data_IF_094693483918
#
_entry.id   IF_094693483918
#
_cell.length_a   1.000
_cell.length_b   1.000
_cell.length_c   1.000
_cell.angle_alpha   90.00
_cell.angle_beta   90.00
_cell.angle_gamma   90.00
#
_symmetry.space_group_name_H-M   'P 1'
#
loop_
_entity.id
_entity.type
_entity.pdbx_description
1 polymer ?
#
# COMPACT_ATOMS: atom_id res chain seq x y z
N UNK A 1 4.34 3.91 4.83
CA UNK A 1 3.34 2.92 4.19
C UNK A 1 2.82 2.35 2.70
N UNK A 2 3.33 1.23 2.86
CA UNK A 2 3.18 0.37 1.16
C UNK A 2 1.73 -0.32 1.30
N UNK A 3 0.96 0.01 0.47
CA UNK A 3 -0.40 -0.26 0.01
C UNK A 3 -0.58 -1.82 -0.35
N UNK A 4 0.65 -1.90 -1.32
CA UNK A 4 -0.34 -2.97 -2.82
C UNK A 4 1.11 -3.63 -2.83
N UNK A 5 1.44 -4.86 -3.45
CA UNK A 5 2.86 -5.20 -4.30
C UNK A 5 2.94 -4.62 -4.66
N UNK A 6 3.04 -4.26 -5.68
CA UNK A 6 3.65 -2.83 -6.77
C UNK A 6 4.68 -1.60 -5.64
N UNK A 7 3.89 -1.28 -4.35
CA UNK A 7 4.76 -0.48 -3.96
C UNK A 7 5.74 -1.10 -2.94
N UNK A 8 5.03 -2.13 -2.73
CA UNK A 8 6.37 -3.01 -1.57
C UNK A 8 7.75 -3.22 -2.71
N UNK A 9 7.95 -3.99 -4.32
CA UNK A 9 8.14 -4.10 -5.22
C UNK A 9 9.56 -2.92 -6.04
N UNK A 10 8.77 -1.83 -5.48
CA UNK A 10 9.43 -0.59 -5.82
C UNK A 10 10.11 -0.24 -5.01
N UNK A 11 10.03 -0.19 -3.89
CA UNK A 11 10.34 0.07 -2.52
C UNK A 11 11.48 -0.88 -1.91
N UNK A 12 11.45 -2.08 -2.73
CA UNK A 12 12.48 -2.98 -2.75
C UNK A 12 13.61 -3.12 -3.77
N UNK A 13 12.90 -2.64 -4.81
CA UNK A 13 13.75 -1.93 -5.93
C UNK A 13 15.15 -1.00 -5.69
N UNK A 14 14.27 -0.01 -5.08
CA UNK A 14 14.80 1.31 -4.67
C UNK A 14 15.89 0.71 -3.35
N UNK A 15 15.68 0.47 -3.01
CA UNK A 15 16.61 -0.07 -1.45
C UNK A 15 18.06 -0.49 -2.49
N UNK A 16 17.30 -1.86 -3.46
CA UNK A 16 18.63 -2.90 -3.44
C UNK A 16 19.59 -1.55 -3.82
N UNK A 17 19.26 -0.84 -5.24
CA UNK A 17 20.15 0.17 -5.41
C UNK A 17 20.92 1.15 -4.76
N UNK A 18 20.26 1.79 -3.83
CA UNK A 18 20.77 2.32 -2.83
C UNK A 18 21.85 1.53 -1.62
N UNK A 19 21.55 0.26 -1.77
CA UNK A 19 22.80 -0.80 -1.16
C UNK A 19 23.76 -0.74 -1.87
N UNK A 20 23.49 -1.21 -3.31
CA UNK A 20 24.70 -1.14 -4.38
C UNK A 20 25.64 0.24 -4.44
N UNK A 21 24.66 1.67 -4.55
CA UNK A 21 25.44 2.94 -4.80
C UNK A 21 26.14 3.63 -3.75
N UNK A 22 25.85 3.15 -2.26
CA UNK A 22 25.99 4.61 -1.29
C UNK A 22 26.84 3.74 -0.14
N UNK A 23 27.54 4.23 0.32
CA UNK A 23 28.65 3.60 1.30
C UNK A 23 28.39 3.93 2.92
N UNK A 24 27.40 4.63 3.35
CA UNK A 24 26.94 5.21 3.97
C UNK A 24 26.99 4.59 5.36
N UNK A 25 26.83 2.97 5.22
CA UNK A 25 26.38 2.67 6.39
C UNK A 25 27.55 2.08 7.45
N UNK A 26 28.29 2.26 7.43
CA UNK A 26 29.90 1.62 8.01
C UNK A 26 30.19 -0.37 8.11
N UNK A 27 29.08 -0.55 6.86
CA UNK A 27 29.09 -1.96 6.79
C UNK A 27 30.55 -2.46 6.21
N UNK A 28 31.07 -3.46 6.30
CA UNK A 28 32.18 -4.21 5.68
C UNK A 28 31.57 -4.61 3.90
N UNK A 29 32.71 -4.55 3.10
CA UNK A 29 31.91 -5.28 1.95
C UNK A 29 31.36 -6.69 1.56
N UNK A 30 31.91 -7.40 2.53
CA UNK A 30 31.02 -8.69 2.89
C UNK A 30 29.91 -8.61 3.28
N UNK A 31 29.63 -7.83 4.22
CA UNK A 31 28.08 -7.66 4.96
C UNK A 31 27.45 -7.16 3.61
N UNK A 32 27.90 -6.07 3.15
CA UNK A 32 27.19 -5.86 1.77
C UNK A 32 26.51 -6.39 1.21
N UNK A 33 27.75 -7.37 0.11
CA UNK A 33 27.18 -8.28 -0.40
C UNK A 33 26.10 -9.09 -0.08
N UNK A 34 26.09 -9.73 1.51
CA UNK A 34 25.20 -10.68 2.14
C UNK A 34 23.82 -10.20 2.03
N UNK A 35 23.41 -8.62 2.15
CA UNK A 35 22.54 -7.92 2.39
C UNK A 35 21.53 -7.84 1.09
N UNK A 36 22.65 -7.42 -0.08
CA UNK A 36 22.42 -7.25 -0.83
C UNK A 36 21.47 -8.53 -1.66
N UNK A 37 22.47 -9.94 -1.89
CA UNK A 37 21.79 -11.19 -1.81
C UNK A 37 20.61 -11.44 -1.70
N UNK A 38 19.99 -11.38 0.29
CA UNK A 38 19.20 -11.43 0.75
C UNK A 38 17.83 -10.37 0.17
N UNK A 39 18.16 -9.56 0.19
CA UNK A 39 16.92 -8.18 -0.70
C UNK A 39 16.61 -8.94 -1.76
N UNK A 40 17.51 -9.48 -3.11
CA UNK A 40 17.29 -9.71 -4.53
C UNK A 40 16.55 -11.29 -3.96
N UNK A 41 16.59 -11.75 -3.57
CA UNK A 41 15.70 -13.08 -2.90
C UNK A 41 14.28 -13.07 -2.54
N UNK A 42 14.52 -12.13 -1.32
CA UNK A 42 13.06 -11.50 -0.80
C UNK A 42 12.10 -11.13 -1.53
N UNK A 43 12.76 -10.31 -2.73
CA UNK A 43 11.72 -9.62 -4.19
C UNK A 43 11.84 -10.75 -4.40
N UNK A 44 12.15 -11.77 -5.36
CA UNK A 44 11.79 -12.51 -6.12
C UNK A 44 10.87 -13.35 -5.38
N UNK A 45 11.21 -13.69 -3.91
CA UNK A 45 10.23 -14.46 -3.06
C UNK A 45 8.76 -13.82 -3.52
N UNK A 46 8.62 -12.29 -2.98
CA UNK A 46 7.51 -11.05 -3.12
C UNK A 46 6.80 -11.45 -4.30
N UNK A 47 7.57 -10.83 -5.33
CA UNK A 47 7.42 -11.21 -7.07
C UNK A 47 6.20 -12.50 -7.27
N UNK A 48 6.60 -13.57 -7.01
CA UNK A 48 5.82 -14.92 -6.78
C UNK A 48 4.87 -15.41 -5.97
N UNK A 49 5.01 -14.17 -4.84
CA UNK A 49 3.62 -14.32 -3.55
C UNK A 49 2.90 -14.07 -4.19
N UNK A 50 1.67 -14.37 -3.93
CA UNK A 50 0.35 -14.15 -4.07
C UNK A 50 -0.23 -13.07 -2.80
N UNK A 51 -0.23 -11.89 -2.81
CA UNK A 51 -0.53 -11.27 -2.28
C UNK A 51 -2.03 -10.83 -1.37
N UNK A 52 -2.55 -10.82 -0.28
CA UNK A 52 -3.55 -11.10 0.47
C UNK A 52 -4.56 -9.70 0.36
N UNK A 53 -5.73 -9.61 -0.94
CA UNK A 53 -6.65 -9.21 -1.24
C UNK A 53 -6.99 -8.08 0.30
N UNK A 54 -6.44 -6.88 0.20
CA UNK A 54 -6.80 -6.06 1.60
C UNK A 54 -7.99 -4.99 1.07
N UNK A 55 -9.18 -5.60 1.38
CA UNK A 55 -10.03 -4.45 1.24
C UNK A 55 -10.97 -3.75 2.79
N UNK A 56 -9.36 -3.99 3.66
CA UNK A 56 -9.67 -2.60 4.95
C UNK A 56 -8.69 -1.41 5.11
N UNK A 57 -9.44 -0.60 4.67
CA UNK A 57 -8.25 0.87 5.41
C UNK A 57 -7.35 0.79 6.08
N UNK A 58 -7.33 -0.06 6.72
CA UNK A 58 -6.68 0.15 8.33
C UNK A 58 -4.82 -1.06 8.26
N UNK A 59 -4.91 -1.45 6.88
CA UNK A 59 -3.70 -2.40 7.20
C UNK A 59 -3.02 -2.00 5.94
N UNK A 60 -1.79 -1.84 6.10
CA UNK A 60 -0.66 -1.74 5.27
C UNK A 60 0.40 -2.61 5.25
N UNK A 61 1.09 -2.48 4.37
CA UNK A 61 2.76 -3.52 4.51
C UNK A 61 4.22 -2.70 4.87
N UNK A 62 4.65 -3.23 5.62
CA UNK A 62 6.16 -3.07 6.24
C UNK A 62 7.17 -4.24 6.16
N UNK A 63 8.30 -4.24 5.84
CA UNK A 63 9.26 -4.33 5.95
C UNK A 63 10.06 -4.87 6.86
N UNK A 64 10.66 -5.65 7.72
CA UNK A 64 11.50 -5.20 8.88
C UNK A 64 12.71 -6.86 8.97
N UNK A 65 13.76 -5.63 9.11
CA UNK A 65 15.14 -6.49 9.30
C UNK A 65 14.91 -7.80 10.43
N UNK A 66 15.57 -8.55 10.79
CA UNK A 66 15.80 -9.33 11.67
C UNK A 66 16.37 -9.74 12.03
N UNK A 67 17.19 -10.36 12.91
CA UNK A 67 18.46 -11.13 13.66
C UNK A 67 18.65 -11.97 12.47
N UNK A 68 17.75 -12.97 11.72
CA UNK A 68 18.30 -13.78 10.69
C UNK A 68 17.91 -13.84 9.61
N UNK A 69 17.11 -12.35 8.98
CA UNK A 69 16.62 -12.59 7.48
C UNK A 69 15.98 -11.33 7.75
N UNK A 70 15.11 -11.09 6.78
CA UNK A 70 14.09 -9.85 6.59
C UNK A 70 12.72 -10.31 6.38
N UNK A 71 11.57 -9.99 6.97
CA UNK A 71 10.34 -10.04 6.97
C UNK A 71 9.32 -9.24 6.55
N UNK A 72 8.51 -9.14 5.93
CA UNK A 72 7.25 -8.62 5.37
C UNK A 72 6.22 -8.58 5.94
N UNK A 73 5.85 -7.71 6.34
CA UNK A 73 4.90 -8.30 7.62
C UNK A 73 3.34 -6.73 6.96
N UNK A 74 2.18 -7.20 7.15
CA UNK A 74 0.55 -6.67 7.37
C UNK A 74 0.73 -6.33 8.66
N UNK A 75 0.77 -4.97 8.83
CA UNK A 75 0.47 -4.08 9.68
C UNK A 75 -0.84 -3.63 10.20
N UNK A 76 -1.81 -3.76 11.55
CA UNK A 76 -3.07 -3.47 11.33
C UNK A 76 -2.20 -1.56 12.00
N UNK A 77 -2.65 -0.63 10.96
CA UNK A 77 -2.98 0.56 11.67
C UNK A 77 -4.01 1.36 13.12
N UNK A 78 -3.43 1.18 13.80
CA UNK A 78 -4.42 1.60 15.34
C UNK A 78 -4.52 3.17 15.31
N UNK A 79 -3.67 3.46 15.04
CA UNK A 79 -3.77 5.25 15.38
C UNK A 79 -3.07 5.83 13.76
N UNK A 80 -3.46 6.88 12.86
CA UNK A 80 -2.88 7.46 11.99
C UNK A 80 -2.91 9.21 12.19
N UNK A 81 -1.87 9.69 12.71
CA UNK A 81 -1.62 11.09 12.71
C UNK A 81 -0.83 11.77 11.76
N UNK A 82 -2.00 12.87 10.68
CA UNK A 82 -1.65 13.60 9.86
C UNK A 82 -1.15 14.84 10.64
N UNK A 83 0.14 15.55 9.61
CA UNK A 83 0.43 16.32 9.51
C UNK A 83 -0.56 17.76 8.87
N UNK A 84 0.02 18.88 9.68
CA UNK A 84 -0.90 20.09 8.86
C UNK A 84 -1.11 20.37 7.41
N UNK A 85 -0.30 19.56 6.46
CA UNK A 85 -0.43 18.94 5.00
C UNK A 85 -1.55 18.01 4.50
N UNK A 86 -1.84 17.01 5.65
CA UNK A 86 -2.21 16.37 5.39
C UNK A 86 -1.51 14.92 5.03
N UNK A 87 -0.46 15.14 5.04
CA UNK A 87 0.45 13.89 4.96
C UNK A 87 0.44 12.81 6.09
N UNK A 88 0.91 11.42 6.05
CA UNK A 88 1.02 10.56 7.13
C UNK A 88 2.19 11.49 8.24
N UNK A 89 2.19 11.50 9.47
CA UNK A 89 3.46 12.16 10.28
C UNK A 89 3.63 11.27 11.22
N UNK A 90 2.59 10.25 11.78
CA UNK A 90 2.94 9.09 12.98
C UNK A 90 1.71 8.06 12.82
N UNK A 91 2.27 6.95 12.47
CA UNK A 91 1.22 5.31 12.41
C UNK A 91 1.66 4.61 13.58
N UNK A 92 0.57 4.14 14.41
CA UNK A 92 0.69 3.47 15.38
C UNK A 92 0.10 1.63 15.14
N UNK A 93 0.95 0.92 15.36
CA UNK A 93 0.44 -0.58 15.22
C UNK A 93 0.37 -1.73 16.46
N UNK A 94 -0.79 -2.13 16.90
CA UNK A 94 -0.69 -3.11 18.02
C UNK A 94 -0.42 -4.78 17.68
N UNK A 95 -1.13 -4.92 15.86
CA UNK A 95 -0.93 -6.35 15.46
C UNK A 95 -0.36 -6.33 14.44
N UNK A 96 0.44 -7.19 14.01
CA UNK A 96 1.05 -7.94 12.66
C UNK A 96 0.68 -9.29 12.20
N UNK A 97 0.65 -9.41 10.80
CA UNK A 97 0.93 -10.88 10.41
C UNK A 97 2.55 -10.72 9.60
N UNK A 98 3.21 -11.87 9.90
CA UNK A 98 4.37 -12.42 8.94
C UNK A 98 3.99 -12.55 7.32
N UNK A 99 4.03 -12.31 6.60
CA UNK A 99 3.05 -12.56 4.95
C UNK A 99 4.53 -13.38 4.46
N UNK A 100 5.73 -12.86 4.43
CA UNK A 100 6.78 -13.28 3.38
C UNK A 100 8.03 -13.09 4.54
N UNK A 101 8.90 -13.81 4.66
CA UNK A 101 9.95 -13.98 4.82
C UNK A 101 11.34 -14.58 4.24
N UNK A 102 12.51 -13.83 4.35
CA UNK A 102 14.06 -14.68 4.36
C UNK A 102 15.25 -14.48 5.14
N UNK A 103 15.35 -16.05 5.31
CA UNK A 103 15.77 -15.84 6.40
C UNK A 103 17.47 -16.31 5.27
N UNK A 104 18.55 -15.74 6.23
CA UNK A 104 20.38 -15.66 5.73
C UNK A 104 20.63 -17.07 6.65
N UNK A 105 21.70 -17.63 5.99
CA UNK A 105 22.40 -18.36 6.29
C UNK A 105 22.88 -18.64 7.76
N UNK A 106 23.01 -19.77 8.84
CA UNK A 106 23.66 -19.55 9.88
C UNK A 106 24.80 -20.48 9.40
N UNK A 107 26.47 -19.98 9.79
CA UNK A 107 27.64 -20.35 10.00
C UNK A 107 28.08 -20.93 11.09
N UNK A 108 28.91 -21.74 10.76
CA UNK A 108 29.73 -21.89 12.19
C UNK A 108 30.62 -21.08 12.06
N UNK A 109 31.35 -21.58 13.60
CA UNK A 109 32.43 -20.65 13.71
C UNK A 109 34.16 -20.67 12.77
N UNK A 110 33.93 -22.15 12.36
CA UNK A 110 35.05 -22.21 11.04
C UNK A 110 34.70 -21.23 9.55
N UNK A 111 33.54 -22.00 9.75
CA UNK A 111 32.59 -20.82 7.98
C UNK A 111 33.21 -19.14 8.36
N UNK A 112 32.42 -18.91 10.09
CA UNK A 112 32.48 -17.30 9.69
C UNK A 112 34.04 -16.95 10.26
N UNK A 113 34.93 -17.88 10.16
CA UNK A 113 36.37 -17.07 10.24
C UNK A 113 36.90 -17.31 9.11
N UNK A 114 36.46 -17.77 7.96
CA UNK A 114 36.84 -17.84 6.55
C UNK A 114 36.30 -16.98 6.27
N UNK A 115 34.94 -16.20 6.14
CA UNK A 115 34.50 -14.77 5.43
C UNK A 115 34.87 -13.70 5.74
N UNK A 116 35.63 -13.73 6.94
CA UNK A 116 36.55 -12.67 7.57
C UNK A 116 37.41 -12.62 7.30
N UNK A 117 38.73 -13.33 6.82
CA UNK A 117 39.79 -14.09 7.06
C UNK A 117 40.44 -14.28 8.24
N UNK A 118 39.89 -14.47 9.82
CA UNK A 118 40.41 -14.64 10.94
C UNK A 118 40.37 -16.35 11.49
N UNK A 119 41.32 -16.16 12.30
CA UNK A 119 41.40 -17.80 12.88
C UNK A 119 39.77 -17.95 13.75
N UNK A 120 39.44 -19.02 13.57
CA UNK A 120 38.43 -19.49 14.31
C UNK A 120 38.38 -19.21 15.87
N UNK A 121 39.36 -19.37 16.74
CA UNK A 121 40.05 -18.87 18.08
C UNK A 121 39.52 -17.22 18.51
N UNK A 122 40.18 -16.70 17.39
CA UNK A 122 39.60 -15.38 17.39
C UNK A 122 38.01 -14.78 17.41
N UNK A 123 37.27 -15.65 16.23
CA UNK A 123 35.48 -15.84 16.40
C UNK A 123 35.24 -15.98 17.90
N UNK A 124 35.48 -17.22 18.43
CA UNK A 124 35.42 -17.99 19.54
C UNK A 124 35.42 -16.97 20.95
N UNK A 125 37.00 -15.98 20.83
CA UNK A 125 36.99 -14.78 21.29
C UNK A 125 36.09 -13.37 21.30
N UNK A 126 35.77 -13.52 20.62
CA UNK A 126 34.53 -12.63 20.29
C UNK A 126 32.76 -13.10 20.51
N UNK A 127 33.00 -14.24 20.98
CA UNK A 127 31.65 -14.39 21.17
C UNK A 127 31.24 -14.44 22.73
N UNK A 128 32.81 -14.67 23.24
CA UNK A 128 32.99 -15.02 24.69
C UNK A 128 32.82 -13.21 25.53
N UNK A 129 33.33 -12.42 24.18
CA UNK A 129 33.41 -11.07 25.10
C UNK A 129 32.16 -10.71 24.62
N UNK A 130 30.49 -10.97 24.39
CA UNK A 130 29.77 -10.29 23.81
C UNK A 130 29.80 -9.49 22.10
N UNK A 131 31.04 -9.95 21.76
CA UNK A 131 30.79 -8.82 20.40
C UNK A 131 30.18 -9.45 19.14
N UNK A 132 29.86 -10.31 19.11
CA UNK A 132 28.67 -10.87 18.18
C UNK A 132 27.26 -11.16 18.71
N UNK A 133 26.47 -10.32 18.97
CA UNK A 133 25.85 -10.66 20.03
C UNK A 133 24.22 -11.76 19.93
N UNK A 134 24.26 -11.63 18.28
CA UNK A 134 23.26 -12.11 18.16
C UNK A 134 23.67 -13.94 17.44
N UNK A 135 24.64 -14.27 18.01
CA UNK A 135 25.02 -15.70 17.67
C UNK A 135 24.16 -16.61 18.65
N UNK A 136 23.82 -17.51 18.39
CA UNK A 136 22.90 -18.62 18.42
C UNK A 136 23.93 -20.13 19.25
N UNK A 137 23.27 -20.47 20.44
CA UNK A 137 23.92 -21.59 21.20
C UNK A 137 23.02 -22.79 21.12
N UNK A 138 23.89 -23.73 19.73
CA UNK A 138 22.84 -25.42 19.45
C UNK A 138 23.74 -26.44 19.92
N UNK A 139 23.60 -27.14 21.16
CA UNK A 139 24.02 -28.08 21.74
C UNK A 139 25.55 -27.51 22.24
N UNK A 140 26.59 -28.05 21.60
CA UNK A 140 28.37 -27.52 22.07
C UNK A 140 28.86 -26.25 21.05
N UNK A 141 27.83 -26.16 20.09
CA UNK A 141 28.10 -25.28 18.61
C UNK A 141 27.38 -24.19 18.88
N UNK A 142 28.61 -23.02 17.98
CA UNK A 142 27.86 -22.13 17.71
C UNK A 142 27.53 -21.50 16.14
N UNK A 143 26.63 -21.24 15.99
CA UNK A 143 26.25 -20.38 15.30
C UNK A 143 25.97 -18.85 14.80
N UNK A 144 26.36 -18.51 13.83
CA UNK A 144 26.33 -16.89 13.77
C UNK A 144 26.20 -16.57 12.20
N UNK A 145 24.94 -15.43 12.54
CA UNK A 145 24.37 -15.34 11.18
C UNK A 145 25.12 -14.88 10.34
N UNK A 146 25.25 -15.19 9.28
CA UNK A 146 25.77 -14.76 8.17
C UNK A 146 25.70 -12.69 7.92
N UNK A 147 24.70 -12.20 8.19
CA UNK A 147 24.54 -10.97 8.56
C UNK A 147 25.16 -10.33 9.62
N UNK A 148 25.80 -10.94 10.62
CA UNK A 148 26.60 -10.06 11.44
C UNK A 148 28.23 -9.78 10.80
N UNK A 149 28.05 -8.45 10.85
CA UNK A 149 29.42 -8.05 10.53
C UNK A 149 30.76 -8.43 11.08
N UNK A 150 31.69 -8.15 11.06
CA UNK A 150 33.60 -8.03 11.63
C UNK A 150 33.29 -7.36 13.32
N UNK A 151 33.31 -7.64 13.74
CA UNK A 151 32.87 -6.82 15.30
C UNK A 151 34.04 -5.74 15.51
N UNK A 152 33.65 -3.89 15.87
CA UNK A 152 34.41 -3.58 15.65
C UNK A 152 35.34 -2.95 16.52
N UNK A 153 36.10 -2.20 16.73
CA UNK A 153 36.93 -1.98 18.06
C UNK A 153 36.20 -1.35 19.33
N UNK A 154 36.96 -1.59 20.13
CA UNK A 154 35.90 -0.88 21.19
C UNK A 154 34.75 -1.97 21.56
N UNK A 155 33.73 -1.50 22.68
CA UNK A 155 32.37 -1.98 23.14
C UNK A 155 31.23 -0.91 22.26
N UNK A 156 30.15 -1.41 21.75
CA UNK A 156 29.14 -0.39 21.24
C UNK A 156 28.32 -0.86 21.90
N UNK A 157 27.26 0.14 22.65
CA UNK A 157 26.45 -0.19 23.45
C UNK A 157 25.12 -0.84 22.79
N UNK A 158 23.98 -1.84 23.32
CA UNK A 158 23.50 -2.64 23.19
C UNK A 158 22.00 -2.22 23.28
N UNK A 159 21.15 -2.70 23.58
CA UNK A 159 20.15 -3.47 24.14
C UNK A 159 19.50 -4.71 23.70
N UNK A 160 19.29 -5.38 24.88
CA UNK A 160 18.88 -6.96 24.55
C UNK A 160 17.10 -7.21 24.94
N UNK A 161 16.56 -7.52 24.37
CA UNK A 161 15.04 -8.46 24.53
C UNK A 161 15.45 -9.44 24.91
N UNK A 162 14.27 -9.80 25.69
CA UNK A 162 14.03 -10.74 26.87
C UNK A 162 13.14 -11.32 27.00
N UNK A 163 12.72 -12.54 25.98
CA UNK A 163 11.70 -12.79 25.73
C UNK A 163 11.22 -14.31 26.99
N UNK A 164 12.20 -15.20 27.00
CA UNK A 164 12.47 -16.53 27.94
C UNK A 164 13.74 -16.20 28.65
N UNK A 165 13.90 -16.85 29.88
CA UNK A 165 15.13 -17.13 30.40
C UNK A 165 15.37 -18.58 30.98
N UNK A 166 16.24 -19.20 30.58
CA UNK A 166 16.06 -20.48 31.51
C UNK A 166 16.24 -20.37 32.56
N UNK A 167 16.55 -21.34 33.75
CA UNK A 167 16.92 -21.16 35.30
C UNK A 167 17.81 -21.22 35.74
N UNK A 168 18.58 -21.83 35.12
CA UNK A 168 20.01 -21.28 34.97
C UNK A 168 20.75 -20.38 35.00
N UNK A 169 19.97 -19.41 34.55
CA UNK A 169 20.61 -17.75 34.20
C UNK A 169 19.87 -17.30 35.33
N UNK A 170 18.71 -17.38 35.68
CA UNK A 170 17.71 -16.65 36.78
C UNK A 170 18.55 -16.76 37.73
N UNK A 171 19.24 -18.18 38.47
CA UNK A 171 19.66 -18.60 39.67
C UNK A 171 20.70 -17.67 39.78
N UNK A 172 21.29 -17.53 38.88
CA UNK A 172 22.51 -16.49 38.49
C UNK A 172 22.58 -15.30 38.98
N UNK A 173 21.42 -14.76 37.66
CA UNK A 173 20.90 -13.69 37.96
C UNK A 173 19.38 -12.97 38.46
N UNK A 174 19.21 -13.38 39.18
CA UNK A 174 17.42 -13.32 39.61
C UNK A 174 16.92 -11.82 39.10
N UNK A 175 17.36 -10.86 39.48
CA UNK A 175 17.25 -9.82 39.33
C UNK A 175 16.59 -9.65 37.52
N UNK A 176 16.90 -10.69 36.75
CA UNK A 176 16.73 -10.56 35.50
C UNK A 176 15.11 -10.69 34.63
N UNK A 177 14.60 -11.03 35.96
CA UNK A 177 13.03 -12.23 36.08
C UNK A 177 11.87 -11.07 35.68
N UNK A 178 11.92 -9.81 36.12
CA UNK A 178 11.27 -9.13 35.92
C UNK A 178 11.54 -8.24 34.75
N UNK A 179 12.46 -8.64 34.22
CA UNK A 179 12.58 -7.44 32.91
C UNK A 179 12.37 -7.70 31.61
N UNK A 180 12.05 -7.50 30.86
CA UNK A 180 12.02 -7.88 29.23
C UNK A 180 13.10 -7.05 28.32
N UNK A 181 13.60 -6.14 28.95
CA UNK A 181 14.34 -5.38 28.13
C UNK A 181 15.65 -4.98 29.01
N UNK A 182 17.15 -5.35 28.28
CA UNK A 182 18.26 -4.72 29.42
C UNK A 182 19.20 -3.73 28.52
N UNK A 183 19.54 -2.91 28.77
CA UNK A 183 20.08 -2.12 27.57
C UNK A 183 21.69 -1.91 28.73
N UNK A 184 22.85 -2.24 27.80
CA UNK A 184 24.38 -1.87 28.19
C UNK A 184 25.14 -0.92 27.82
N UNK A 185 25.67 0.19 28.31
CA UNK A 185 26.29 0.89 27.70
C UNK A 185 27.45 1.77 28.26
N UNK A 186 28.66 2.35 28.22
CA UNK A 186 29.69 2.73 28.94
C UNK A 186 28.81 3.91 29.57
N UNK A 187 29.65 3.44 31.11
CA UNK A 187 29.05 4.83 31.55
C UNK A 187 29.57 6.20 31.89
N UNK A 188 29.24 7.20 31.68
CA UNK A 188 30.17 8.57 31.75
C UNK A 188 29.57 9.24 33.10
N UNK A 189 29.46 8.15 34.18
CA UNK A 189 29.31 8.49 35.44
C UNK A 189 30.57 7.87 35.95
N UNK A 190 31.01 6.65 35.85
CA UNK A 190 31.89 5.57 36.60
C UNK A 190 32.86 5.60 35.49
N UNK A 191 34.20 5.80 35.74
CA UNK A 191 35.33 5.52 34.53
C UNK A 191 35.51 3.92 34.64
N UNK A 192 35.44 3.28 33.04
CA UNK A 192 35.83 2.07 33.54
C UNK A 192 34.70 0.87 33.75
N UNK A 193 33.41 1.39 33.76
CA UNK A 193 32.29 0.45 33.67
C UNK A 193 31.17 0.84 32.94
N UNK A 194 30.49 -0.27 33.32
CA UNK A 194 29.01 -0.49 32.14
C UNK A 194 27.93 -0.28 33.13
N UNK A 195 27.20 0.97 32.39
CA UNK A 195 25.48 0.90 32.84
C UNK A 195 24.60 0.08 32.28
N UNK A 196 23.96 -0.64 33.04
CA UNK A 196 22.72 -1.31 33.03
C UNK A 196 21.47 -0.68 33.04
N UNK A 197 20.92 -0.38 32.04
CA UNK A 197 19.54 -0.13 32.54
C UNK A 197 18.45 -1.44 32.35
N UNK A 198 17.28 -1.13 33.24
CA UNK A 198 16.47 -2.52 33.27
C UNK A 198 15.34 -2.17 32.70
N UNK A 199 14.32 -2.44 32.16
CA UNK A 199 13.02 -1.59 31.84
C UNK A 199 12.18 -2.90 31.32
N UNK A 200 10.88 -3.27 32.43
CA UNK A 200 9.64 -4.08 32.24
C UNK A 200 8.79 -2.78 31.59
N UNK A 201 7.92 -4.21 30.62
CA UNK A 201 6.56 -3.28 29.46
C UNK A 201 5.68 -2.53 30.94
N UNK A 202 5.51 -3.18 31.92
CA UNK A 202 4.61 -2.61 32.59
C UNK A 202 4.86 -1.39 33.59
N UNK A 203 6.60 -0.75 33.73
CA UNK A 203 6.12 0.40 34.21
C UNK A 203 7.39 1.56 33.68
N UNK A 204 6.57 2.70 33.64
CA UNK A 204 6.37 3.92 32.49
C UNK A 204 7.38 4.70 33.26
N UNK A 205 8.89 3.96 33.68
CA UNK A 205 10.03 4.46 34.85
C UNK A 205 9.52 4.11 36.16
N UNK A 206 10.45 3.94 37.04
CA UNK A 206 11.82 4.48 36.84
C UNK A 206 12.58 2.93 36.07
N UNK A 207 13.87 3.26 35.30
CA UNK A 207 15.09 2.29 35.06
C UNK A 207 15.41 1.78 36.18
N UNK A 208 15.52 0.44 36.72
CA UNK A 208 16.64 0.16 37.13
C UNK A 208 18.41 -0.14 37.14
N UNK A 209 18.74 0.79 37.38
CA UNK A 209 20.64 1.34 37.15
C UNK A 209 21.40 0.20 37.83
N UNK A 210 22.22 -0.39 37.08
CA UNK A 210 23.20 -1.29 37.70
C UNK A 210 24.53 -0.69 37.14
N UNK A 211 25.96 -0.84 37.65
CA UNK A 211 27.22 -1.12 37.02
C UNK A 211 27.83 -2.02 37.04
N UNK A 212 28.67 -2.59 36.44
CA UNK A 212 29.45 -3.84 35.71
C UNK A 212 30.63 -3.41 35.45
N UNK A 213 31.60 -4.25 36.04
CA UNK A 213 32.85 -3.90 35.23
C UNK A 213 33.00 -4.79 33.95
N UNK A 214 34.23 -4.68 33.44
CA UNK A 214 34.50 -5.31 31.93
C UNK A 214 33.88 -6.94 31.90
N UNK A 215 34.36 -7.91 33.12
CA UNK A 215 34.43 -8.97 33.53
C UNK A 215 33.09 -9.63 33.70
N UNK A 216 32.57 -8.81 34.35
CA UNK A 216 30.81 -9.19 34.92
C UNK A 216 30.03 -9.01 33.77
N UNK A 217 30.27 -7.65 32.97
CA UNK A 217 30.04 -7.62 31.50
C UNK A 217 29.88 -8.49 30.56
N UNK A 218 31.12 -8.91 30.51
CA UNK A 218 31.27 -9.74 29.64
C UNK A 218 30.78 -11.28 29.72
N UNK A 219 30.65 -11.78 30.85
CA UNK A 219 29.81 -12.93 31.94
C UNK A 219 28.57 -12.66 30.77
N UNK A 220 27.82 -11.80 31.85
CA UNK A 220 26.88 -11.22 31.46
C UNK A 220 26.11 -11.74 29.88
N UNK A 221 26.55 -11.17 29.51
CA UNK A 221 26.25 -10.93 27.77
C UNK A 221 26.81 -12.24 27.47
N UNK A 222 27.22 -13.37 27.93
CA UNK A 222 27.76 -14.80 27.45
C UNK A 222 26.68 -15.56 27.79
N UNK A 223 26.30 -15.37 29.08
CA UNK A 223 25.20 -16.28 29.27
C UNK A 223 23.55 -15.65 28.33
N UNK A 224 23.55 -14.28 28.23
CA UNK A 224 22.22 -14.16 27.22
C UNK A 224 22.43 -13.66 26.06
N UNK A 225 23.58 -13.97 25.37
CA UNK A 225 23.39 -14.92 23.53
C UNK A 225 23.49 -16.23 23.61
N UNK A 226 23.30 -16.77 24.78
CA UNK A 226 23.72 -18.52 24.77
C UNK A 226 22.17 -18.75 24.87
N UNK A 227 20.65 -18.02 25.21
CA UNK A 227 19.69 -18.33 24.96
C UNK A 227 19.15 -17.77 23.84
N UNK A 228 18.25 -18.68 23.42
CA UNK A 228 17.74 -18.56 22.02
C UNK A 228 16.63 -16.96 21.71
N UNK A 229 15.87 -17.55 23.24
CA UNK A 229 15.14 -16.41 22.94
C UNK A 229 15.28 -14.98 23.67
N UNK A 230 16.58 -14.70 23.72
CA UNK A 230 16.94 -13.51 23.78
C UNK A 230 17.60 -13.21 23.23
N UNK A 231 17.83 -12.13 22.11
CA UNK A 231 18.22 -11.07 21.15
C UNK A 231 18.30 -9.71 20.83
N UNK A 232 19.88 -9.52 20.38
CA UNK A 232 20.29 -8.13 20.78
C UNK A 232 19.75 -6.98 19.81
N UNK A 233 19.00 -6.09 20.50
CA UNK A 233 19.14 -4.88 19.28
C UNK A 233 19.94 -4.33 18.76
N UNK A 234 20.99 -5.21 18.03
CA UNK A 234 21.74 -4.39 17.45
C UNK A 234 20.85 -3.69 15.79
N UNK A 235 21.45 -2.32 16.14
CA UNK A 235 20.44 -1.36 15.64
C UNK A 235 20.42 -1.78 14.12
N UNK A 236 20.29 -3.09 13.56
CA UNK A 236 20.40 -3.58 12.15
C UNK A 236 19.58 -2.43 11.18
N UNK A 237 20.60 -1.87 10.80
CA UNK A 237 20.20 -1.58 9.25
C UNK A 237 19.48 -0.36 9.76
N UNK A 238 20.43 0.84 8.53
CA UNK A 238 19.45 2.21 8.25
C UNK A 238 18.85 1.68 6.97
N UNK A 239 17.19 1.02 7.61
CA UNK A 239 16.62 0.84 6.36
C UNK A 239 16.57 1.99 5.63
N UNK A 240 16.75 1.70 4.33
CA UNK A 240 16.63 2.70 3.28
C UNK A 240 15.04 2.96 2.83
N UNK A 241 14.41 4.14 3.45
CA UNK A 241 12.92 3.96 3.02
C UNK A 241 12.88 5.38 1.95
N UNK A 242 12.83 4.57 0.81
CA UNK A 242 13.06 5.42 -1.07
C UNK A 242 11.74 6.80 -0.55
N UNK A 243 12.27 8.05 -1.50
CA UNK A 243 11.34 9.09 -1.57
C UNK A 243 10.27 8.41 -2.30
N UNK A 244 8.77 8.62 -1.47
CA UNK A 244 7.35 7.33 -1.62
C UNK A 244 7.17 8.46 -3.57
N UNK A 245 7.55 7.80 -4.08
CA UNK A 245 6.55 7.84 -5.82
C UNK A 245 5.30 8.42 -5.59
N UNK A 246 4.39 7.17 -4.84
CA UNK A 246 3.30 7.04 -4.47
C UNK A 246 3.02 7.93 -3.61
N UNK A 247 2.16 9.09 -3.14
CA UNK A 247 1.59 9.85 -1.84
C UNK A 247 0.12 9.46 -1.87
N UNK A 248 -0.16 8.74 -0.79
CA UNK A 248 -1.46 8.36 -0.51
C UNK A 248 -1.96 9.24 1.03
N UNK A 249 -3.78 9.93 0.81
CA UNK A 249 -4.28 10.20 1.78
C UNK A 249 -5.72 9.78 1.95
N UNK A 250 -5.99 10.13 2.66
CA UNK A 250 -7.57 9.76 3.58
C UNK A 250 -8.14 10.79 3.42
N UNK A 251 -9.12 10.39 2.72
CA UNK A 251 -10.49 11.05 2.21
C UNK A 251 -11.76 10.58 2.35
N UNK A 252 -12.59 11.08 3.16
CA UNK A 252 -14.05 10.32 3.26
C UNK A 252 -13.92 8.43 3.55
N UNK A 253 -12.34 8.56 4.73
CA UNK A 253 -12.67 6.74 4.75
C UNK A 253 -11.32 5.95 3.92
N UNK A 254 -11.66 6.90 2.64
CA UNK A 254 -10.61 5.88 1.35
C UNK A 254 -8.92 6.34 1.37
N UNK A 255 -8.31 5.35 1.20
CA UNK A 255 -6.91 5.59 0.52
C UNK A 255 -7.14 5.69 -0.54
N UNK A 256 -6.49 7.48 -1.17
CA UNK A 256 -6.47 7.70 -2.33
C UNK A 256 -5.35 8.06 -2.74
N UNK A 257 -4.58 7.78 -4.14
CA UNK A 257 -3.95 8.99 -4.55
C UNK A 257 -3.68 9.85 -4.76
N UNK A 258 -3.11 10.94 -4.06
CA UNK A 258 -2.50 12.31 -4.18
C UNK A 258 -2.78 12.78 -5.51
N UNK A 259 -1.88 11.98 -6.01
CA UNK A 259 -2.30 12.92 -7.46
C UNK A 259 -3.40 13.15 -8.12
N UNK A 260 -4.20 11.85 -7.80
CA UNK A 260 -5.70 11.73 -7.98
C UNK A 260 -6.26 13.21 -7.51
N UNK A 261 -6.02 13.18 -6.62
CA UNK A 261 -7.10 14.42 -5.71
C UNK A 261 -6.53 15.60 -5.96
N UNK A 262 -5.03 16.03 -6.45
CA UNK A 262 -4.57 17.37 -7.23
C UNK A 262 -5.33 17.31 -8.44
N UNK A 263 -5.70 16.47 -9.66
CA UNK A 263 -6.34 16.48 -10.83
C UNK A 263 -7.50 16.71 -10.33
N UNK A 264 -8.42 15.89 -9.14
CA UNK A 264 -9.74 16.53 -8.93
C UNK A 264 -9.73 18.21 -8.43
N UNK A 265 -8.97 18.24 -7.27
CA UNK A 265 -8.50 19.80 -7.12
C UNK A 265 -8.43 21.04 -8.14
N UNK A 266 -7.45 20.45 -9.22
CA UNK A 266 -7.56 21.03 -10.47
C UNK A 266 -8.79 21.45 -11.28
N UNK A 267 -9.47 20.33 -11.82
CA UNK A 267 -10.82 20.22 -11.82
C UNK A 267 -12.17 20.99 -11.54
N UNK A 268 -12.15 21.05 -9.96
CA UNK A 268 -12.55 21.75 -9.73
C UNK A 268 -12.04 23.13 -10.11
N UNK A 269 -10.99 23.85 -9.67
CA UNK A 269 -10.62 24.93 -9.58
C UNK A 269 -10.85 25.78 -11.14
N UNK A 270 -10.68 24.92 -11.84
CA UNK A 270 -10.63 25.18 -13.32
C UNK A 270 -11.96 25.27 -13.39
N UNK A 271 -13.20 24.34 -13.14
CA UNK A 271 -14.95 24.46 -13.11
C UNK A 271 -15.25 26.00 -12.78
N UNK A 272 -14.73 26.38 -11.13
CA UNK A 272 -14.86 27.48 -10.23
C UNK A 272 -14.61 28.95 -11.29
N UNK A 273 -13.09 28.55 -12.08
CA UNK A 273 -12.57 29.87 -12.59
C UNK A 273 -13.00 30.23 -13.57
N UNK A 274 -14.00 29.24 -14.21
CA UNK A 274 -14.88 29.70 -15.57
C UNK A 274 -15.71 29.52 -15.65
N UNK A 275 -16.05 29.90 -14.44
CA UNK A 275 -17.68 30.37 -13.99
C UNK A 275 -18.54 29.24 -14.43
N UNK A 276 -18.01 27.90 -14.76
CA UNK A 276 -19.13 26.44 -14.98
C UNK A 276 -19.71 26.04 -13.64
N UNK A 277 -20.45 25.22 -13.80
CA UNK A 277 -21.29 24.77 -13.18
C UNK A 277 -21.74 22.72 -13.44
N UNK A 278 -21.92 22.00 -12.95
CA UNK A 278 -21.87 20.73 -13.08
C UNK A 278 -23.03 20.62 -12.26
N UNK A 279 -24.61 19.89 -13.03
CA UNK A 279 -25.78 19.98 -12.09
C UNK A 279 -26.41 18.72 -12.74
N UNK A 280 -26.42 17.23 -11.91
CA UNK A 280 -27.07 15.96 -11.99
C UNK A 280 -28.65 15.75 -11.27
N UNK A 281 -29.30 15.72 -11.80
CA UNK A 281 -30.89 15.72 -11.79
C UNK A 281 -31.29 14.26 -11.67
N UNK A 282 -31.09 13.59 -10.34
CA UNK A 282 -31.17 12.41 -10.68
C UNK A 282 -32.57 11.82 -9.99
N UNK A 283 -33.74 10.46 -10.85
CA UNK A 283 -34.77 10.13 -10.45
C UNK A 283 -34.92 9.09 -10.63
N UNK A 284 -35.79 8.45 -9.79
CA UNK A 284 -36.51 7.27 -10.21
C UNK A 284 -37.09 6.48 -11.00
N UNK A 285 -36.96 5.56 -12.03
CA UNK A 285 -38.16 5.21 -12.84
C UNK A 285 -38.45 3.55 -12.63
N UNK A 286 -39.54 3.13 -12.43
CA UNK A 286 -40.02 1.94 -12.56
C UNK A 286 -39.90 1.30 -13.98
N UNK A 287 -39.00 0.31 -13.93
CA UNK A 287 -38.89 -0.72 -15.29
C UNK A 287 -39.34 -1.89 -15.04
N UNK A 288 -40.51 -2.46 -14.92
CA UNK A 288 -41.01 -3.85 -14.44
C UNK A 288 -41.45 -3.98 -12.78
N UNK A 289 -40.31 -4.47 -12.15
CA UNK A 289 -40.03 -4.92 -10.83
C UNK A 289 -38.72 -4.29 -10.61
N UNK A 290 -38.07 -3.20 -11.05
CA UNK A 290 -36.82 -2.78 -11.47
C UNK A 290 -36.98 -1.00 -11.13
N UNK A 291 -36.32 -0.53 -10.08
CA UNK A 291 -36.35 0.54 -9.31
C UNK A 291 -35.31 1.38 -9.92
N UNK A 292 -34.77 1.76 -11.59
CA UNK A 292 -34.16 2.15 -12.34
C UNK A 292 -33.52 3.68 -11.95
N UNK A 293 -32.19 3.99 -11.87
CA UNK A 293 -31.77 5.38 -11.10
C UNK A 293 -31.09 5.86 -13.11
N UNK A 294 -31.87 6.75 -12.92
CA UNK A 294 -31.90 8.09 -14.23
C UNK A 294 -31.19 8.90 -13.90
N UNK A 295 -30.26 9.71 -15.21
CA UNK A 295 -29.52 10.86 -14.63
C UNK A 295 -29.98 12.14 -15.75
N UNK A 296 -29.98 13.33 -15.48
CA UNK A 296 -29.81 13.86 -16.65
C UNK A 296 -28.67 14.86 -15.98
N UNK A 297 -27.72 15.39 -16.85
CA UNK A 297 -26.43 15.73 -16.64
C UNK A 297 -26.25 17.18 -17.29
N UNK A 298 -25.83 18.18 -16.87
CA UNK A 298 -25.61 19.60 -17.22
C UNK A 298 -24.67 20.09 -16.67
N UNK A 299 -23.34 20.26 -18.31
CA UNK A 299 -22.37 21.14 -18.00
C UNK A 299 -22.95 22.77 -18.30
N UNK A 300 -23.00 23.55 -17.47
CA UNK A 300 -24.11 25.15 -17.64
C UNK A 300 -22.64 26.06 -17.19
N UNK A 301 -22.58 27.42 -17.90
CA UNK A 301 -21.66 28.59 -17.55
C UNK A 301 -22.71 29.40 -17.09
N UNK A 302 -22.57 30.17 -15.79
CA UNK A 302 -23.36 31.19 -15.02
C UNK A 302 -22.47 32.56 -16.38
N UNK A 303 -23.38 33.33 -16.56
CA UNK A 303 -23.83 34.87 -17.61
C UNK A 303 -23.82 35.81 -16.64
N UNK A 304 -23.54 36.49 -16.38
CA UNK A 304 -23.72 37.66 -15.41
C UNK A 304 -24.50 39.34 -16.58
N UNK A 305 -25.19 39.43 -15.91
CA UNK A 305 -25.83 40.74 -16.27
C UNK A 305 -24.94 41.90 -15.80
N UNK A 306 -25.39 43.15 -16.50
CA UNK A 306 -24.86 44.60 -16.47
C UNK A 306 -25.00 45.05 -14.76
N UNK A 307 -26.41 43.89 -14.16
CA UNK A 307 -26.59 44.66 -12.92
C UNK A 307 -26.85 43.52 -11.90
N UNK A 308 -25.79 42.72 -12.08
CA UNK A 308 -25.26 42.09 -11.16
C UNK A 308 -26.02 40.73 -10.96
N UNK A 309 -27.30 40.60 -12.01
CA UNK A 309 -27.73 39.33 -11.70
C UNK A 309 -26.99 38.20 -12.48
N UNK A 310 -27.41 36.58 -12.73
CA UNK A 310 -26.68 35.65 -13.61
C UNK A 310 -27.81 34.65 -14.12
N UNK A 311 -27.68 34.13 -15.27
CA UNK A 311 -28.17 33.55 -15.89
C UNK A 311 -27.46 32.35 -15.73
N UNK A 312 -27.82 31.12 -16.17
CA UNK A 312 -27.06 29.90 -16.62
C UNK A 312 -27.34 29.34 -17.70
N UNK A 313 -26.40 29.49 -18.68
CA UNK A 313 -26.00 28.68 -20.20
C UNK A 313 -25.27 27.53 -20.28
N UNK A 314 -26.47 26.51 -20.60
CA UNK A 314 -26.52 25.00 -20.71
C UNK A 314 -25.24 25.27 -22.11
N UNK A 315 -24.11 24.87 -21.39
CA UNK A 315 -22.73 24.34 -22.57
C UNK A 315 -23.02 22.81 -23.39
N UNK A 316 -23.08 21.53 -22.28
CA UNK A 316 -23.09 20.14 -22.54
C UNK A 316 -25.23 20.19 -21.69
N UNK A 317 -25.25 18.74 -22.11
CA UNK A 317 -26.24 18.44 -21.53
C UNK A 317 -26.23 16.86 -22.33
N UNK A 318 -26.66 15.70 -21.08
CA UNK A 318 -27.04 14.81 -21.55
C UNK A 318 -28.33 14.51 -20.38
N UNK A 319 -29.10 13.97 -21.18
CA UNK A 319 -30.56 13.65 -21.01
C UNK A 319 -31.02 12.21 -20.72
N UNK A 320 -31.07 11.65 -20.11
CA UNK A 320 -31.81 10.37 -19.63
C UNK A 320 -30.64 9.22 -19.72
N UNK A 321 -29.49 9.63 -18.76
CA UNK A 321 -28.41 8.84 -18.76
C UNK A 321 -28.86 7.64 -17.39
N UNK A 322 -28.60 6.42 -17.93
CA UNK A 322 -29.62 5.16 -17.05
C UNK A 322 -28.40 4.70 -16.61
N UNK A 323 -28.57 4.06 -15.52
CA UNK A 323 -27.60 3.10 -14.44
C UNK A 323 -28.23 1.56 -15.33
N UNK A 324 -27.48 0.84 -15.49
CA UNK A 324 -28.00 -0.78 -15.81
C UNK A 324 -27.35 -1.33 -14.55
N UNK A 325 -28.06 -2.37 -14.12
CA UNK A 325 -28.04 -2.77 -12.94
C UNK A 325 -26.92 -4.02 -12.82
N UNK A 326 -26.28 -3.91 -11.83
CA UNK A 326 -25.31 -5.18 -11.78
C UNK A 326 -25.82 -6.60 -11.93
N UNK A 327 -25.23 -7.41 -12.57
CA UNK A 327 -25.31 -9.16 -12.56
C UNK A 327 -25.96 -9.50 -11.13
N UNK A 328 -25.34 -9.24 -10.02
CA UNK A 328 -26.10 -9.74 -8.75
C UNK A 328 -27.49 -9.26 -8.16
N UNK A 329 -27.54 -7.92 -8.96
CA UNK A 329 -29.02 -7.16 -8.61
C UNK A 329 -30.45 -8.57 -9.49
N UNK A 330 -30.19 -9.21 -10.08
CA UNK A 330 -31.29 -9.83 -10.52
C UNK A 330 -31.55 -11.61 -9.81
N UNK A 331 -32.27 -12.13 -10.21
CA UNK A 331 -32.70 -13.04 -9.58
C UNK A 331 -33.76 -13.83 -9.86
N UNK A 332 -34.22 -15.14 -9.47
CA UNK A 332 -35.24 -15.86 -10.16
C UNK A 332 -36.53 -15.46 -10.41
N UNK A 333 -36.88 -14.45 -9.38
CA UNK A 333 -37.89 -13.42 -8.84
C UNK A 333 -38.24 -12.30 -9.44
N UNK A 334 -37.27 -11.77 -10.28
CA UNK A 334 -37.10 -10.82 -11.23
C UNK A 334 -37.57 -10.39 -12.13
N UNK A 335 -38.33 -9.44 -12.92
CA UNK A 335 -38.50 -9.40 -14.27
C UNK A 335 -37.42 -9.81 -15.39
N UNK A 336 -36.42 -9.78 -15.00
CA UNK A 336 -35.49 -9.80 -16.00
C UNK A 336 -34.30 -10.31 -15.45
N UNK A 337 -33.51 -11.51 -16.17
CA UNK A 337 -32.60 -12.45 -15.41
C UNK A 337 -31.26 -11.83 -15.13
N UNK A 338 -31.05 -11.37 -16.35
CA UNK A 338 -29.51 -10.49 -16.39
C UNK A 338 -29.59 -9.22 -16.64
N UNK A 339 -28.79 -8.33 -16.98
CA UNK A 339 -28.30 -7.04 -17.12
C UNK A 339 -28.37 -6.94 -18.99
N UNK A 340 -27.91 -7.99 -19.75
CA UNK A 340 -28.02 -8.03 -20.85
C UNK A 340 -29.55 -8.35 -21.97
N UNK A 341 -29.99 -8.80 -20.23
CA UNK A 341 -31.57 -9.20 -20.64
C UNK A 341 -32.56 -8.15 -20.53
N UNK A 342 -31.94 -7.29 -19.24
CA UNK A 342 -32.31 -6.15 -19.43
C UNK A 342 -32.47 -5.13 -20.36
N UNK A 343 -30.95 -4.87 -20.61
CA UNK A 343 -30.76 -3.95 -22.23
C UNK A 343 -31.53 -4.63 -22.92
N UNK A 344 -31.85 -5.64 -23.38
CA UNK A 344 -32.27 -6.05 -24.35
C UNK A 344 -34.32 -5.52 -24.53
N UNK A 345 -34.74 -5.76 -23.48
CA UNK A 345 -35.92 -5.26 -23.01
C UNK A 345 -36.30 -3.35 -23.19
N UNK A 346 -35.23 -3.20 -23.09
CA UNK A 346 -34.97 -1.25 -23.10
C UNK A 346 -35.39 -0.95 -24.59
N UNK A 347 -33.82 -1.08 -25.70
CA UNK A 347 -33.76 -0.69 -26.78
C UNK A 347 -32.27 -1.98 -27.18
N UNK A 348 -32.57 -2.21 -28.52
CA UNK A 348 -31.31 -2.75 -29.44
C UNK A 348 -30.25 -1.54 -29.28
N UNK A 349 -30.29 -0.53 -29.14
CA UNK A 349 -29.05 0.31 -29.25
C UNK A 349 -28.11 0.01 -27.00
N UNK A 350 -29.09 -0.37 -26.32
CA UNK A 350 -28.26 -0.67 -25.29
C UNK A 350 -27.93 -1.50 -24.89
N UNK A 351 -28.95 -2.55 -25.80
CA UNK A 351 -28.53 -4.32 -25.66
C UNK A 351 -26.96 -4.56 -26.30
N UNK A 352 -26.63 -3.71 -27.51
CA UNK A 352 -25.67 -4.07 -28.45
C UNK A 352 -24.48 -3.30 -27.90
N UNK A 353 -24.68 -2.22 -27.31
CA UNK A 353 -23.71 -1.45 -26.24
C UNK A 353 -23.15 -2.65 -25.20
N UNK A 354 -24.09 -3.05 -24.46
CA UNK A 354 -23.70 -3.45 -23.26
C UNK A 354 -23.03 -4.80 -23.90
N UNK A 355 -23.35 -5.33 -24.31
CA UNK A 355 -22.75 -6.65 -25.32
C UNK A 355 -21.33 -6.12 -25.77
N UNK A 356 -21.09 -5.25 -26.21
CA UNK A 356 -19.93 -5.08 -26.74
C UNK A 356 -18.50 -5.21 -25.37
N UNK A 357 -19.12 -4.58 -24.22
CA UNK A 357 -18.50 -4.93 -22.96
C UNK A 357 -19.11 -5.88 -21.68
N UNK A 358 -20.03 -6.53 -21.95
CA UNK A 358 -20.48 -7.40 -21.03
C UNK A 358 -21.59 -8.33 -22.05
N UNK A 359 -21.99 -9.13 -20.80
CA UNK A 359 -22.72 -10.18 -21.17
C UNK A 359 -23.65 -10.96 -20.11
N UNK A 360 -24.48 -12.07 -19.95
CA UNK A 360 -25.17 -12.08 -18.85
C UNK A 360 -24.77 -12.19 -17.16
N UNK A 361 -24.11 -12.53 -17.09
CA UNK A 361 -23.28 -12.66 -16.43
C UNK A 361 -22.31 -11.82 -15.78
N UNK A 362 -22.25 -10.48 -16.43
CA UNK A 362 -21.83 -9.08 -15.86
C UNK A 362 -20.78 -8.54 -16.90
N UNK A 363 -19.91 -8.00 -16.74
CA UNK A 363 -19.01 -7.25 -17.55
C UNK A 363 -17.54 -8.42 -17.90
N UNK A 364 -17.32 -8.64 -19.34
CA UNK A 364 -16.56 -9.55 -19.61
C UNK A 364 -15.54 -9.41 -18.80
N UNK A 365 -14.27 -10.45 -18.95
CA UNK A 365 -13.33 -10.67 -18.60
C UNK A 365 -12.44 -9.91 -18.94
N UNK A 366 -12.49 -9.92 -20.49
CA UNK A 366 -11.40 -9.33 -21.37
C UNK A 366 -11.26 -7.58 -20.95
N UNK A 367 -12.36 -7.13 -20.55
CA UNK A 367 -12.53 -5.65 -20.56
C UNK A 367 -12.24 -5.36 -19.05
N UNK A 368 -12.54 -6.46 -18.11
CA UNK A 368 -11.72 -6.35 -16.74
C UNK A 368 -10.26 -6.11 -16.71
N UNK A 369 -9.74 -6.99 -17.28
CA UNK A 369 -8.24 -6.96 -17.36
C UNK A 369 -7.75 -5.75 -18.74
N UNK A 370 -8.82 -5.46 -19.41
CA UNK A 370 -8.51 -4.23 -20.39
C UNK A 370 -8.22 -2.87 -19.80
N UNK A 371 -9.02 -2.65 -18.54
CA UNK A 371 -9.09 -1.32 -17.50
C UNK A 371 -9.32 -1.65 -15.88
N UNK A 372 -7.93 -2.57 -16.26
CA UNK A 372 -7.59 -3.17 -14.64
C UNK A 372 -8.18 -2.75 -13.59
N UNK A 373 -9.36 -3.64 -13.57
CA UNK A 373 -10.14 -3.81 -12.77
C UNK A 373 -10.14 -5.60 -11.85
N UNK A 374 -10.86 -5.29 -10.99
CA UNK A 374 -10.94 -6.93 -9.91
C UNK A 374 -12.01 -7.11 -10.66
N UNK A 375 -11.68 -8.59 -10.12
CA UNK A 375 -12.72 -9.70 -10.92
C UNK A 375 -13.82 -9.91 -10.12
N UNK A 376 -14.14 -9.60 -8.68
CA UNK A 376 -15.97 -9.37 -8.01
C UNK A 376 -15.97 -7.87 -8.96
N UNK A 377 -15.31 -7.28 -9.57
CA UNK A 377 -16.49 -6.15 -10.08
C UNK A 377 -16.73 -6.59 -11.34
N UNK A 378 -16.78 -7.56 -11.68
CA UNK A 378 -17.88 -8.18 -13.01
C UNK A 378 -19.06 -8.39 -12.96
N UNK A 379 -19.34 -8.86 -11.74
CA UNK A 379 -21.09 -8.77 -11.73
C UNK A 379 -21.00 -7.79 -10.44
N UNK A 380 -20.72 -7.36 -9.19
CA UNK A 380 -21.01 -6.22 -8.95
C UNK A 380 -20.79 -5.03 -9.35
N UNK A 381 -20.55 -4.43 -10.49
CA UNK A 381 -20.75 -3.41 -11.27
C UNK A 381 -22.12 -2.77 -11.61
N UNK A 382 -22.64 -1.75 -11.52
CA UNK A 382 -23.38 -1.31 -12.43
C UNK A 382 -22.53 -0.40 -13.10
N UNK A 383 -23.69 -0.17 -14.89
CA UNK A 383 -23.07 0.49 -15.43
C UNK A 383 -23.81 1.89 -16.14
N UNK A 384 -23.01 2.68 -16.07
CA UNK A 384 -23.62 4.07 -16.58
C UNK A 384 -23.69 4.40 -18.53
N UNK A 385 -24.94 3.89 -18.61
CA UNK A 385 -25.56 3.88 -19.96
C UNK A 385 -25.58 5.08 -20.41
N UNK A 386 -25.03 6.11 -21.52
CA UNK A 386 -25.03 7.59 -22.20
C UNK A 386 -25.10 7.48 -23.59
N UNK A 387 -26.13 8.29 -24.42
CA UNK A 387 -26.26 7.92 -25.85
C UNK A 387 -26.77 8.85 -26.44
N UNK A 388 -27.54 10.20 -25.60
CA UNK A 388 -27.42 11.73 -26.31
C UNK A 388 -26.63 12.40 -25.53
N UNK A 389 -25.52 12.86 -26.17
CA UNK A 389 -24.71 14.04 -25.49
C UNK A 389 -25.47 14.78 -26.38
N UNK A 390 -25.99 16.00 -25.74
CA UNK A 390 -25.89 17.57 -26.67
C UNK A 390 -24.77 18.28 -26.34
N UNK A 391 -23.86 18.52 -27.28
CA UNK A 391 -22.69 19.48 -26.95
C UNK A 391 -22.57 20.53 -28.21
N UNK A 392 -22.24 21.93 -27.61
CA UNK A 392 -22.59 22.92 -28.78
C UNK A 392 -21.15 23.25 -28.75
N UNK A 393 -19.62 23.03 -28.56
CA UNK A 393 -18.85 22.88 -28.59
C UNK A 393 -17.52 22.12 -28.35
N UNK A 394 -17.01 21.26 -29.17
CA UNK A 394 -16.00 20.20 -28.63
C UNK A 394 -15.23 20.51 -27.34
N UNK A 395 -14.88 21.48 -27.06
CA UNK A 395 -13.90 22.02 -25.62
C UNK A 395 -14.87 22.06 -24.57
N UNK A 396 -16.30 21.85 -24.71
CA UNK A 396 -17.19 21.93 -23.58
C UNK A 396 -17.17 19.69 -22.87
N UNK A 397 -16.93 19.26 -24.23
CA UNK A 397 -17.05 18.06 -24.01
C UNK A 397 -16.07 17.68 -22.96
N UNK A 398 -14.79 18.05 -23.46
CA UNK A 398 -13.47 18.16 -23.20
C UNK A 398 -13.34 18.48 -21.79
N UNK A 399 -14.06 20.09 -21.58
CA UNK A 399 -13.82 19.85 -20.27
C UNK A 399 -15.11 19.21 -19.03
N UNK A 400 -15.84 19.03 -19.75
CA UNK A 400 -16.76 17.57 -18.82
C UNK A 400 -15.98 17.01 -18.98
N UNK A 401 -15.31 16.15 -19.82
CA UNK A 401 -14.58 14.64 -19.30
C UNK A 401 -13.38 14.29 -18.85
N UNK A 402 -12.90 15.62 -18.54
CA UNK A 402 -11.21 15.90 -17.13
C UNK A 402 -11.97 16.04 -15.87
N UNK A 403 -13.52 16.71 -16.11
CA UNK A 403 -14.39 16.72 -15.04
C UNK A 403 -15.29 15.49 -14.81
N UNK A 404 -14.92 14.30 -15.18
CA UNK A 404 -16.34 13.29 -15.01
C UNK A 404 -16.31 12.79 -13.21
N UNK A 405 -15.26 12.70 -12.76
CA UNK A 405 -15.25 12.65 -11.58
C UNK A 405 -15.91 12.71 -10.73
N UNK A 406 -16.26 14.11 -11.30
CA UNK A 406 -16.86 15.30 -10.11
C UNK A 406 -18.57 14.68 -10.63
N UNK A 407 -18.74 14.61 -11.42
CA UNK A 407 -20.35 13.96 -12.20
C UNK A 407 -20.76 12.48 -11.69
N UNK A 408 -19.60 11.69 -11.60
CA UNK A 408 -19.76 10.38 -10.80
C UNK A 408 -20.40 10.54 -9.21
N UNK A 409 -19.60 11.34 -8.31
CA UNK A 409 -19.75 11.57 -6.96
C UNK A 409 -21.44 12.38 -7.15
N UNK A 410 -22.01 12.89 -8.01
CA UNK A 410 -23.32 13.29 -8.50
C UNK A 410 -24.51 12.25 -8.82
N UNK A 411 -23.80 11.08 -8.88
CA UNK A 411 -24.52 9.93 -9.01
C UNK A 411 -24.83 9.29 -7.88
N UNK A 412 -25.99 8.62 -8.01
CA UNK A 412 -26.41 8.05 -6.84
C UNK A 412 -26.30 6.49 -6.46
N UNK A 413 -25.50 6.10 -7.43
CA UNK A 413 -25.07 3.98 -6.89
C UNK A 413 -23.45 4.39 -6.75
N UNK A 414 -23.56 3.95 -5.77
CA UNK A 414 -22.16 3.53 -4.63
C UNK A 414 -21.19 2.30 -6.03
N UNK A 415 -21.86 1.50 -6.63
CA UNK A 415 -21.34 0.57 -7.38
C UNK A 415 -21.61 0.87 -8.85
N UNK A 416 -21.58 1.87 -9.26
CA UNK A 416 -21.54 2.49 -10.58
C UNK A 416 -19.58 2.63 -11.37
N UNK A 417 -18.86 1.67 -11.44
CA UNK A 417 -17.56 1.32 -11.31
C UNK A 417 -17.25 2.02 -13.12
N UNK A 418 -18.31 1.81 -13.84
CA UNK A 418 -18.04 2.18 -15.16
C UNK A 418 -19.19 2.83 -15.88
N UNK A 419 -18.34 3.61 -16.82
CA UNK A 419 -19.49 4.51 -18.15
C UNK A 419 -19.02 3.95 -19.15
N UNK A 420 -20.13 4.14 -19.95
CA UNK A 420 -20.28 3.59 -21.72
C UNK A 420 -20.93 4.77 -21.92
N UNK A 421 -20.62 5.47 -23.57
CA UNK A 421 -21.43 6.20 -24.20
C UNK A 421 -21.34 5.55 -25.50
N UNK A 422 -22.66 5.36 -25.91
CA UNK A 422 -22.75 5.60 -27.73
C UNK A 422 -23.08 6.50 -28.30
N UNK A 423 -21.91 6.27 -29.63
CA UNK A 423 -21.93 8.01 -30.26
C UNK A 423 -22.11 6.92 -31.67
N UNK A 424 -22.50 8.24 -32.62
CA UNK A 424 -22.12 7.51 -33.72
C UNK A 424 -21.28 8.10 -35.03
N UNK A 425 -20.33 6.85 -35.46
CA UNK A 425 -18.94 7.33 -35.56
C UNK A 425 -19.27 8.12 -36.96
N UNK A 426 -19.90 8.36 -37.80
CA UNK A 426 -20.08 8.79 -38.89
C UNK A 426 -20.23 10.12 -38.77
N UNK A 427 -21.24 10.33 -37.82
CA UNK A 427 -21.53 12.10 -37.25
C UNK A 427 -20.76 13.06 -36.48
N UNK A 428 -19.85 12.27 -35.22
CA UNK A 428 -19.84 12.31 -34.20
C UNK A 428 -18.08 12.14 -34.19
N UNK A 429 -17.25 11.49 -34.92
CA UNK A 429 -15.71 11.42 -34.81
C UNK A 429 -14.98 12.32 -34.41
N UNK A 430 -15.68 13.79 -34.22
CA UNK A 430 -14.89 14.63 -33.55
C UNK A 430 -14.94 14.78 -32.21
N UNK A 431 -15.96 14.08 -31.53
CA UNK A 431 -16.63 13.67 -29.92
C UNK A 431 -15.86 12.51 -29.85
N UNK A 432 -15.54 11.29 -30.36
CA UNK A 432 -14.82 10.47 -30.40
C UNK A 432 -13.57 10.79 -30.18
N UNK A 433 -12.96 11.41 -30.79
CA UNK A 433 -11.50 11.96 -30.48
C UNK A 433 -11.24 12.42 -29.51
N UNK A 434 -12.36 13.39 -28.93
CA UNK A 434 -12.19 13.79 -27.64
C UNK A 434 -12.04 12.79 -26.83
N UNK A 435 -13.00 11.46 -26.76
CA UNK A 435 -13.24 10.42 -25.95
C UNK A 435 -11.86 10.20 -25.43
N UNK A 436 -10.87 9.68 -26.56
CA UNK A 436 -9.48 8.88 -26.95
C UNK A 436 -8.51 10.22 -25.85
N UNK A 437 -8.47 11.40 -26.66
CA UNK A 437 -7.97 11.98 -25.79
C UNK A 437 -7.83 12.09 -24.15
N UNK A 438 -8.75 11.83 -23.94
CA UNK A 438 -9.44 11.94 -22.11
C UNK A 438 -8.89 10.28 -21.75
N UNK A 439 -8.28 9.60 -22.55
CA UNK A 439 -8.28 8.33 -21.63
C UNK A 439 -9.52 7.37 -21.58
N UNK A 440 -10.60 7.19 -22.50
CA UNK A 440 -11.56 6.42 -22.83
C UNK A 440 -10.99 5.45 -23.93
N UNK A 441 -11.74 4.11 -23.56
CA UNK A 441 -11.45 3.22 -24.34
C UNK A 441 -12.37 3.10 -25.99
N UNK A 442 -12.65 1.89 -26.97
CA UNK A 442 -13.75 2.32 -28.20
C UNK A 442 -13.44 0.48 -28.18
N UNK A 443 -14.83 0.92 -28.89
CA UNK A 443 -14.95 -0.88 -29.45
C UNK A 443 -16.05 -0.39 -30.58
N UNK A 444 -16.27 -1.16 -31.79
CA UNK A 444 -17.12 -1.14 -32.45
C UNK A 444 -17.90 -1.75 -32.06
N UNK A 445 -19.23 -1.41 -32.58
CA UNK A 445 -20.72 -2.01 -32.60
C UNK A 445 -21.17 -2.49 -33.91
N UNK A 446 -20.86 -1.31 -34.88
CA UNK A 446 -21.41 -2.50 -36.11
C UNK A 446 -20.46 -0.88 -36.82
N UNK A 447 -20.29 -0.73 -38.19
CA UNK A 447 -20.19 -0.24 -38.95
C UNK A 447 -19.94 1.94 -38.88
N UNK A 448 -21.00 1.61 -38.08
CA UNK A 448 -21.61 3.64 -38.03
C UNK A 448 -21.79 3.23 -36.37
N UNK A 449 -21.09 2.09 -35.32
CA UNK A 449 -21.66 2.99 -34.20
C UNK A 449 -20.68 2.35 -33.27
N UNK A 450 -20.07 3.10 -32.48
CA UNK A 450 -18.87 2.61 -31.54
C UNK A 450 -19.42 3.25 -30.04
N UNK A 451 -18.99 2.57 -29.26
CA UNK A 451 -18.85 2.42 -27.23
C UNK A 451 -17.57 2.86 -26.94
N UNK A 452 -17.87 4.18 -26.06
CA UNK A 452 -16.82 4.60 -25.70
C UNK A 452 -17.07 4.07 -24.33
N UNK A 453 -16.00 3.75 -23.72
CA UNK A 453 -16.11 3.13 -22.41
C UNK A 453 -14.54 3.83 -21.65
N UNK A 454 -14.91 3.69 -19.91
CA UNK A 454 -13.98 4.07 -19.04
C UNK A 454 -14.32 3.16 -17.71
N UNK A 455 -13.04 2.86 -16.94
CA UNK A 455 -13.71 2.82 -15.40
C UNK A 455 -13.73 4.43 -14.87
N UNK A 456 -14.53 4.43 -14.01
CA UNK A 456 -15.30 5.70 -13.24
C UNK A 456 -15.03 5.93 -11.43
#
# INVERSE_FOLDING_TARGET
MLINKEDVLLSLRDYIEYCKETKEENWSKKKREIIIKILFNFYDRIESFDFPVINSQNWYYEYFWNRDGISLKLMYCDELILDDEGEIDSTSSSNSIIIVEEKCLYLSVEEYAKVYDVKPTTVRQWIRRGKIRNAKKIGRDWLISELADKPQKGYTDVSYFINYLSNEILEKYPYLQKYERLSIGKSNLENDKYEILLSSKKEKYPYERMYLSTIEREKLELMLISENEVYADETFLIMYIPKKRNKYCIKEGEIILENKVETYKKSIKKILEDDLKIECDNYLENEGDFLIWNSNICLKKKIFDNEGGYSDKKLLEIIGAKIIPASMDFSEETSFYSPLDYCDSVSGDMYFSYKSIGNDEGIKEEIIKELEMEEEESYESSVLYVENIEVKESKHLNTFLQAFDIVRKGLPVQYCRLAIFLLEWQKESKKVKVFLENGWKIRNIDSNSVVMYKKI
#
